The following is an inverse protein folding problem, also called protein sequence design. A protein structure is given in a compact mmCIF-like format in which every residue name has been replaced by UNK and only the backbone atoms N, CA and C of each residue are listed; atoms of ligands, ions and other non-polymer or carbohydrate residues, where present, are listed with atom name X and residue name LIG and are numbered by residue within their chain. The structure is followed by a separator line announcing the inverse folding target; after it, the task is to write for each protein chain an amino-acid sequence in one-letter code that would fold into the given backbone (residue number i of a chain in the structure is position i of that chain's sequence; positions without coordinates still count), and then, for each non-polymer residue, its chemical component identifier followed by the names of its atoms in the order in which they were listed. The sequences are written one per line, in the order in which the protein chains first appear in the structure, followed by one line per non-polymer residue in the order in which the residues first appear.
data_IF_297855291423
#
_entry.id   IF_297855291423
#
_cell.length_a   1.000
_cell.length_b   1.000
_cell.length_c   1.000
_cell.angle_alpha   90.00
_cell.angle_beta   90.00
_cell.angle_gamma   90.00
#
_symmetry.space_group_name_H-M   'P 1'
#
loop_
_entity.id
_entity.type
_entity.pdbx_description
1 polymer ?
#
# COMPACT_ATOMS: atom_id res chain seq x y z
N UNK A 1 -1.32 -23.09 18.49
CA UNK A 1 0.23 -22.73 18.07
C UNK A 1 0.09 -21.43 17.46
N UNK A 2 0.66 -20.71 17.67
CA UNK A 2 0.71 -19.03 17.17
C UNK A 2 1.74 -19.16 16.34
N UNK A 3 0.97 -18.60 14.78
CA UNK A 3 1.50 -18.49 13.60
C UNK A 3 2.37 -17.11 13.86
N UNK A 4 3.49 -17.54 14.36
CA UNK A 4 4.80 -15.85 14.09
C UNK A 4 4.69 -15.54 13.11
N UNK A 5 4.55 -14.05 12.52
CA UNK A 5 4.57 -13.60 11.15
C UNK A 5 6.05 -14.01 11.38
N UNK A 6 6.13 -14.17 9.92
CA UNK A 6 7.74 -14.69 9.17
C UNK A 6 8.36 -13.35 9.08
N UNK A 7 9.74 -13.20 9.09
CA UNK A 7 10.99 -12.43 9.23
C UNK A 7 10.33 -11.20 8.33
N UNK A 8 9.92 -11.76 7.13
CA UNK A 8 9.40 -10.55 5.64
C UNK A 8 8.76 -9.80 6.23
N UNK A 9 7.60 -10.26 6.91
CA UNK A 9 6.36 -9.13 6.92
C UNK A 9 6.38 -7.93 7.23
N UNK A 10 8.14 -7.77 8.39
CA UNK A 10 8.09 -6.21 9.18
C UNK A 10 8.74 -5.36 8.16
N UNK A 11 9.62 -5.91 7.50
CA UNK A 11 10.31 -5.32 6.40
C UNK A 11 9.50 -4.39 4.64
N UNK A 12 8.57 -5.52 4.57
CA UNK A 12 7.55 -4.95 3.49
C UNK A 12 6.80 -4.15 3.74
N UNK A 13 5.98 -3.66 5.13
CA UNK A 13 5.38 -2.97 5.59
C UNK A 13 6.05 -1.67 5.63
N UNK A 14 7.25 -1.45 6.17
CA UNK A 14 7.64 -0.30 5.94
C UNK A 14 8.25 0.18 4.69
N UNK A 15 8.19 -0.97 4.00
CA UNK A 15 8.47 -0.13 2.43
C UNK A 15 7.41 -0.04 2.28
N UNK A 16 6.22 -0.09 2.26
CA UNK A 16 4.59 0.39 2.18
C UNK A 16 4.73 2.10 2.26
N UNK A 17 4.86 2.29 2.87
CA UNK A 17 4.67 3.63 3.52
C UNK A 17 4.66 4.61 2.92
N UNK A 18 5.18 4.62 1.85
CA UNK A 18 5.29 5.84 0.83
C UNK A 18 4.22 5.28 -0.02
N UNK A 19 3.80 4.49 -0.76
CA UNK A 19 2.92 4.19 -1.31
C UNK A 19 1.48 4.10 -0.86
N UNK A 20 1.82 4.01 0.45
CA UNK A 20 0.12 3.90 0.99
C UNK A 20 -0.02 6.06 1.51
N UNK A 21 1.21 6.17 1.55
CA UNK A 21 0.72 7.52 1.50
C UNK A 21 0.32 8.44 0.29
N UNK A 22 0.58 8.12 -1.08
CA UNK A 22 0.78 8.56 -2.03
C UNK A 22 -0.42 7.86 -2.72
N UNK A 23 -0.92 6.95 -2.70
CA UNK A 23 -2.09 6.34 -3.55
C UNK A 23 -3.31 6.21 -2.69
N UNK A 24 -3.08 6.47 -1.44
CA UNK A 24 -4.41 5.98 -0.40
C UNK A 24 -5.41 5.23 -0.55
N UNK A 25 -5.11 4.14 -0.97
CA UNK A 25 -5.39 2.72 -1.20
C UNK A 25 -6.34 2.40 -0.28
N UNK A 26 -7.78 1.75 -0.39
CA UNK A 26 -8.37 0.84 0.86
C UNK A 26 -7.66 -0.13 1.14
N UNK A 27 -7.48 -0.03 2.39
CA UNK A 27 -6.83 -0.94 3.50
C UNK A 27 -7.99 -2.29 4.09
N UNK A 28 -7.28 -3.90 3.40
CA UNK A 28 -8.28 -4.30 4.03
C UNK A 28 -7.29 -5.85 5.28
N UNK A 29 -8.27 -5.29 6.27
CA UNK A 29 -8.04 -6.70 7.10
C UNK A 29 -8.39 -8.07 6.90
N UNK A 30 -7.28 -8.83 6.67
CA UNK A 30 -7.91 -10.78 6.69
C UNK A 30 -7.64 -10.91 7.83
N UNK A 31 -9.15 -11.40 9.22
CA UNK A 31 -8.13 -12.17 10.01
C UNK A 31 -7.21 -11.49 11.08
N UNK A 32 -6.37 -11.85 11.63
CA UNK A 32 -5.46 -11.29 12.33
C UNK A 32 -4.27 -10.09 11.51
N UNK A 33 -4.76 -10.13 10.24
CA UNK A 33 -4.24 -8.81 9.53
C UNK A 33 -4.64 -7.70 9.79
N UNK A 34 -5.66 -7.90 10.18
CA UNK A 34 -6.27 -6.43 10.69
C UNK A 34 -5.66 -5.80 11.91
N UNK A 35 -5.50 -6.88 12.66
CA UNK A 35 -4.32 -6.35 13.94
C UNK A 35 -3.07 -5.58 13.96
N UNK A 36 -2.30 -6.35 12.55
CA UNK A 36 -1.01 -5.78 12.36
C UNK A 36 -1.54 -4.62 11.34
N UNK A 37 -2.70 -4.18 10.87
CA UNK A 37 -2.73 -2.61 10.06
C UNK A 37 -2.83 -2.14 11.51
N UNK A 38 -3.96 -2.16 12.23
CA UNK A 38 -3.64 -1.61 12.96
C UNK A 38 -2.64 -1.38 14.24
N UNK A 39 -2.16 -2.09 14.28
CA UNK A 39 -0.72 -1.69 14.81
C UNK A 39 0.59 -1.13 14.17
N UNK A 40 0.46 -1.25 12.76
CA UNK A 40 1.07 -0.31 12.46
C UNK A 40 0.51 1.28 12.18
N UNK A 41 -0.23 1.57 12.69
CA UNK A 41 -1.22 2.73 12.64
C UNK A 41 -2.01 3.42 11.08
N UNK A 42 -2.30 2.08 10.77
CA UNK A 42 -3.08 2.12 9.47
C UNK A 42 -5.01 1.62 9.96
N UNK A 43 -5.85 2.48 10.22
CA UNK A 43 -6.66 2.07 10.17
C UNK A 43 -7.53 1.01 9.28
N UNK A 44 -7.81 0.08 8.76
CA UNK A 44 -8.66 -0.54 7.69
C UNK A 44 -9.94 -0.52 7.65
N UNK A 45 -10.30 -0.27 6.08
CA UNK A 45 -11.65 0.18 6.01
C UNK A 45 -12.59 -0.49 5.64
N UNK A 46 -11.80 -1.90 5.46
CA UNK A 46 -12.60 -3.68 5.49
C UNK A 46 -12.31 -4.39 6.57
N UNK A 47 -12.91 -5.07 6.90
CA UNK A 47 -12.15 -6.23 7.81
C UNK A 47 -12.89 -7.59 7.25
N UNK A 48 -12.14 -8.72 7.07
CA UNK A 48 -12.76 -10.06 6.42
C UNK A 48 -12.37 -11.29 7.24
N UNK A 49 -13.17 -12.06 7.84
CA UNK A 49 -12.63 -13.66 9.04
C UNK A 49 -13.06 -13.43 9.54
N UNK A 50 -13.42 -14.22 10.51
CA UNK A 50 -13.51 -14.75 11.92
C UNK A 50 -13.23 -13.75 13.44
N UNK A 51 -14.20 -13.15 13.75
CA UNK A 51 -13.61 -12.16 14.88
C UNK A 51 -13.08 -13.01 15.80
N UNK A 52 -13.20 -14.24 16.03
CA UNK A 52 -12.24 -14.90 17.49
C UNK A 52 -10.67 -14.20 17.44
N UNK A 53 -10.68 -14.31 16.03
CA UNK A 53 -8.92 -13.72 15.71
C UNK A 53 -8.40 -12.51 15.79
N UNK A 54 -9.38 -11.51 16.52
CA UNK A 54 -9.05 -10.12 15.65
C UNK A 54 -9.14 -9.57 17.61
N UNK A 55 -8.65 -8.12 17.68
CA UNK A 55 -8.41 -7.77 18.45
C UNK A 55 -10.10 -6.83 18.86
N UNK A 56 -11.01 -6.83 20.27
CA UNK A 56 -12.06 -5.40 20.58
C UNK A 56 -11.64 -3.73 19.96
N UNK A 57 -10.76 -3.90 20.05
CA UNK A 57 -10.16 -2.60 19.51
C UNK A 57 -10.11 -1.93 18.33
N UNK A 58 -9.98 -3.55 17.22
CA UNK A 58 -9.89 -3.18 15.67
C UNK A 58 -11.12 -3.52 14.81
N UNK A 59 -12.21 -4.51 15.83
CA UNK A 59 -13.42 -4.68 15.45
C UNK A 59 -14.04 -3.20 15.74
N UNK A 60 -13.55 -2.40 16.74
CA UNK A 60 -13.92 -1.05 16.88
C UNK A 60 -13.95 -0.22 16.17
N UNK A 61 -12.84 -0.26 15.55
CA UNK A 61 -12.30 1.15 14.78
C UNK A 61 -13.15 1.81 13.47
N UNK A 62 -14.39 1.12 13.83
CA UNK A 62 -15.49 1.92 12.50
C UNK A 62 -15.04 1.23 11.03
N UNK A 63 -14.48 0.30 10.79
CA UNK A 63 -14.21 -0.82 9.73
C UNK A 63 -15.89 -1.28 9.81
N UNK A 64 -15.69 -1.68 8.19
CA UNK A 64 -16.58 -1.99 7.59
C UNK A 64 -16.67 -4.03 8.09
N UNK A 65 -17.47 -4.58 8.81
CA UNK A 65 -17.06 -5.81 9.15
C UNK A 65 -17.31 -6.95 8.60
N UNK A 66 -17.11 -7.94 7.71
CA UNK A 66 -17.75 -9.21 6.94
C UNK A 66 -17.18 -10.60 7.38
N UNK A 67 -18.15 -11.00 7.66
CA UNK A 67 -18.19 -12.59 7.99
C UNK A 67 -18.19 -13.82 7.21
N UNK A 68 -17.29 -14.65 7.18
CA UNK A 68 -17.17 -15.58 5.82
C UNK A 68 -18.72 -16.73 6.34
N UNK A 69 -19.87 -16.86 6.04
CA UNK A 69 -20.39 -17.21 6.66
C UNK A 69 -20.77 -19.19 5.90
N UNK A 70 -21.38 -20.10 6.22
CA UNK A 70 -21.45 -21.62 5.38
C UNK A 70 -23.03 -20.91 4.77
N UNK A 71 -23.19 -22.37 3.87
CA UNK A 71 -24.35 -22.15 2.98
C UNK A 71 -25.50 -21.80 3.60
N UNK A 72 -25.68 -22.35 5.25
CA UNK A 72 -26.91 -22.24 5.82
C UNK A 72 -27.09 -21.06 6.45
N UNK A 73 -25.85 -20.03 6.07
CA UNK A 73 -25.82 -18.72 6.90
C UNK A 73 -25.68 -18.45 8.46
N UNK A 74 -24.86 -19.88 8.88
CA UNK A 74 -24.05 -19.58 10.14
C UNK A 74 -22.56 -19.47 9.80
N UNK A 75 -22.55 -18.30 10.53
CA UNK A 75 -21.12 -17.03 10.31
C UNK A 75 -20.05 -17.70 12.32
N UNK A 76 -19.42 -17.78 11.89
CA UNK A 76 -18.61 -17.89 13.56
C UNK A 76 -18.15 -16.77 13.76
N UNK A 77 -17.98 -16.68 14.99
CA UNK A 77 -17.81 -15.50 15.76
C UNK A 77 -19.16 -14.19 15.74
N UNK A 78 -20.38 -14.52 15.30
CA UNK A 78 -21.60 -13.40 15.09
C UNK A 78 -21.74 -13.15 16.45
N UNK A 79 -21.72 -13.84 17.12
CA UNK A 79 -22.16 -13.16 18.75
C UNK A 79 -21.31 -12.37 19.36
N UNK A 80 -19.95 -12.37 19.06
CA UNK A 80 -18.87 -11.49 20.01
C UNK A 80 -19.03 -10.30 19.04
N UNK A 81 -19.51 -9.98 17.94
CA UNK A 81 -19.72 -9.06 16.88
C UNK A 81 -21.49 -8.29 17.89
N UNK A 82 -22.12 -9.06 18.19
CA UNK A 82 -23.23 -8.77 18.56
C UNK A 82 -22.94 -8.19 20.13
N UNK A 83 -22.40 -8.86 20.82
CA UNK A 83 -21.92 -8.65 22.35
C UNK A 83 -20.87 -7.32 22.28
N UNK A 84 -20.21 -7.32 21.30
CA UNK A 84 -19.43 -5.76 21.25
C UNK A 84 -20.38 -4.59 20.53
N UNK A 85 -21.65 -5.31 20.49
CA UNK A 85 -22.04 -3.92 19.58
C UNK A 85 -21.74 -3.69 18.42
N UNK A 86 -21.52 -4.06 17.63
CA UNK A 86 -20.64 -3.40 16.16
C UNK A 86 -21.45 -4.17 14.97
N UNK A 87 -21.63 -3.44 13.77
CA UNK A 87 -22.56 -4.35 13.09
C UNK A 87 -21.53 -4.70 12.10
N UNK A 88 -22.03 -5.92 11.13
CA UNK A 88 -21.11 -6.91 10.30
C UNK A 88 -22.24 -7.30 9.49
N UNK A 89 -21.72 -7.62 8.36
CA UNK A 89 -22.38 -8.04 6.98
C UNK A 89 -21.89 -10.25 6.96
N UNK A 90 -23.12 -10.73 6.81
CA UNK A 90 -22.68 -12.26 6.60
C UNK A 90 -22.33 -12.03 4.86
N UNK A 91 -21.47 -13.23 4.74
CA UNK A 91 -21.53 -13.52 3.01
C UNK A 91 -21.18 -14.89 3.14
N UNK A 92 -22.30 -15.84 2.21
CA UNK A 92 -22.04 -17.06 2.11
C UNK A 92 -20.76 -16.94 1.25
N UNK A 93 -19.58 -17.72 1.64
CA UNK A 93 -18.29 -18.39 0.83
C UNK A 93 -17.87 -19.31 0.99
N UNK A 94 -17.93 -20.65 0.21
CA UNK A 94 -16.89 -21.48 0.46
C UNK A 94 -15.35 -21.85 0.34
N UNK A 95 -14.79 -20.41 0.24
CA UNK A 95 -13.60 -20.13 0.39
C UNK A 95 -13.28 -19.56 1.35
N UNK A 96 -11.82 -19.91 1.77
CA UNK A 96 -11.03 -18.88 3.01
C UNK A 96 -11.38 -17.08 3.36
N UNK A 97 -11.35 -17.09 4.37
CA UNK A 97 -11.50 -15.57 4.42
C UNK A 97 -10.66 -14.13 3.65
N UNK A 98 -9.13 -14.85 3.18
CA UNK A 98 -8.42 -13.80 2.26
C UNK A 98 -9.62 -14.41 0.62
N UNK A 99 -9.74 -15.11 0.57
CA UNK A 99 -10.39 -14.92 -1.00
C UNK A 99 -11.58 -14.77 -0.94
N UNK A 100 -12.21 -14.56 -0.16
CA UNK A 100 -13.79 -13.49 0.05
C UNK A 100 -13.18 -12.53 0.02
N UNK A 101 -12.21 -11.93 0.79
CA UNK A 101 -11.87 -10.66 0.29
C UNK A 101 -11.20 -10.14 -0.66
N UNK A 102 -10.23 -10.96 -1.62
CA UNK A 102 -9.99 -10.80 -3.24
C UNK A 102 -11.00 -10.71 -3.72
N UNK A 103 -12.35 -11.46 -3.75
CA UNK A 103 -13.11 -11.70 -4.80
C UNK A 103 -14.09 -10.24 -4.40
N UNK A 104 -14.18 -9.44 -2.98
CA UNK A 104 -15.04 -8.58 -2.96
C UNK A 104 -14.16 -7.42 -3.53
N UNK A 105 -13.09 -7.02 -3.52
CA UNK A 105 -12.13 -6.26 -3.91
C UNK A 105 -12.43 -5.70 -4.95
N UNK A 106 -11.93 -7.18 -6.24
CA UNK A 106 -12.35 -7.54 -7.34
C UNK A 106 -13.71 -7.16 -7.69
N UNK A 107 -14.93 -7.42 -6.75
CA UNK A 107 -16.05 -7.09 -7.72
C UNK A 107 -16.45 -5.60 -7.69
N UNK A 108 -15.73 -4.84 -6.62
CA UNK A 108 -15.81 -3.19 -6.48
C UNK A 108 -15.04 -2.47 -7.49
N UNK A 109 -14.15 -3.58 -8.26
CA UNK A 109 -13.43 -2.94 -9.33
C UNK A 109 -11.91 -2.38 -9.17
N UNK A 110 -11.28 -3.05 -7.75
CA UNK A 110 -9.98 -2.98 -8.12
C UNK A 110 -9.06 -3.05 -9.13
N UNK A 111 -8.67 -2.19 -9.29
CA UNK A 111 -7.50 -2.22 -10.49
C UNK A 111 -6.18 -2.76 -10.32
N UNK A 112 -5.60 -2.51 -8.91
CA UNK A 112 -4.64 -3.18 -8.22
C UNK A 112 -5.00 -3.76 -6.73
N UNK A 113 -4.21 -4.97 -6.45
CA UNK A 113 -4.71 -5.36 -5.23
C UNK A 113 -3.14 -6.13 -4.89
N UNK A 114 -2.96 -5.85 -3.88
CA UNK A 114 -1.52 -5.75 -3.27
C UNK A 114 -1.72 -6.38 -1.60
N UNK A 115 -0.86 -7.81 -1.74
CA UNK A 115 -0.90 -8.38 -0.78
C UNK A 115 -0.21 -8.63 0.14
N UNK A 116 0.06 -8.10 1.41
CA UNK A 116 0.95 -8.62 2.51
C UNK A 116 0.83 -9.74 3.45
N UNK A 117 2.20 -10.07 3.24
CA UNK A 117 2.19 -11.25 4.57
C UNK A 117 1.64 -12.55 4.03
N UNK A 118 1.21 -12.45 2.74
CA UNK A 118 1.30 -14.03 2.11
C UNK A 118 2.21 -13.81 0.83
N UNK A 119 2.81 -15.08 0.71
CA UNK A 119 4.34 -14.87 -0.10
C UNK A 119 3.41 -15.45 -1.38
N UNK A 120 3.71 -14.53 -2.09
CA UNK A 120 2.73 -15.21 -3.71
C UNK A 120 3.80 -16.16 -4.59
N UNK A 121 4.95 -16.25 -3.90
CA UNK A 121 6.03 -17.28 -4.80
C UNK A 121 5.05 -18.44 -5.15
N UNK A 122 5.33 -19.01 -6.04
CA UNK A 122 4.87 -20.36 -6.94
C UNK A 122 5.06 -21.33 -5.84
N UNK A 123 6.33 -21.48 -5.56
CA UNK A 123 7.22 -22.73 -4.76
C UNK A 123 6.26 -22.72 -3.10
N UNK A 124 6.04 -21.48 -2.54
CA UNK A 124 5.20 -21.71 -1.11
C UNK A 124 3.77 -21.60 -2.05
N UNK A 125 2.99 -21.33 -2.67
CA UNK A 125 1.83 -22.27 -3.38
C UNK A 125 1.84 -23.52 -3.50
N UNK A 126 2.95 -24.16 -4.35
CA UNK A 126 2.77 -25.59 -4.34
C UNK A 126 2.88 -26.31 -2.80
N UNK A 127 4.12 -25.82 -2.06
CA UNK A 127 4.17 -26.20 -0.81
C UNK A 127 2.48 -26.35 0.38
N UNK A 128 2.11 -24.89 0.25
CA UNK A 128 0.79 -25.05 1.35
C UNK A 128 -0.03 -25.59 0.21
N UNK A 129 -0.11 -25.80 -0.94
CA UNK A 129 -1.37 -27.04 -1.74
C UNK A 129 -1.60 -27.89 -1.37
N UNK A 130 -0.52 -28.60 -0.73
CA UNK A 130 -0.14 -30.29 -0.53
C UNK A 130 -1.38 -30.20 0.58
N UNK A 131 -1.01 -28.57 1.20
CA UNK A 131 -2.13 -29.25 2.92
C UNK A 131 -3.40 -28.62 3.20
N UNK A 132 -3.29 -27.41 2.00
CA UNK A 132 -5.16 -27.02 1.89
C UNK A 132 -5.43 -26.78 0.65
N UNK A 133 -5.19 -27.76 -0.17
CA UNK A 133 -5.88 -27.52 -2.33
C UNK A 133 -7.18 -27.44 -1.43
N UNK A 134 -7.93 -26.73 -1.63
CA UNK A 134 -9.25 -26.12 -1.61
C UNK A 134 -9.16 -25.44 -3.30
N UNK A 135 -10.37 -26.02 -3.90
CA UNK A 135 -10.53 -25.50 -5.50
C UNK A 135 -10.36 -24.14 -5.86
N UNK A 136 -11.49 -23.73 -4.40
CA UNK A 136 -12.17 -22.13 -4.47
C UNK A 136 -11.06 -21.28 -4.55
N UNK A 137 -9.55 -21.62 -3.68
CA UNK A 137 -8.23 -20.53 -3.90
C UNK A 137 -7.42 -20.52 -4.63
N UNK A 138 -7.81 -21.48 -5.68
CA UNK A 138 -6.77 -21.68 -7.23
C UNK A 138 -7.88 -20.87 -7.74
N UNK A 139 -9.20 -21.06 -8.03
CA UNK A 139 -10.25 -20.41 -9.23
C UNK A 139 -10.08 -18.43 -8.70
N UNK A 140 -10.53 -18.63 -7.28
CA UNK A 140 -10.03 -16.91 -7.08
C UNK A 140 -9.12 -16.13 -7.59
N UNK A 141 -7.45 -16.93 -7.04
CA UNK A 141 -6.31 -16.63 -7.68
C UNK A 141 -6.31 -16.28 -9.18
N UNK A 142 -6.47 -17.46 -10.17
CA UNK A 142 -6.78 -17.39 -11.57
C UNK A 142 -7.56 -16.23 -11.61
N UNK A 143 -8.54 -15.78 -11.35
CA UNK A 143 -9.70 -14.89 -11.43
C UNK A 143 -9.26 -13.48 -11.49
N UNK A 144 -8.24 -13.28 -10.23
CA UNK A 144 -7.81 -11.87 -9.65
C UNK A 144 -6.00 -12.09 -10.05
N UNK A 145 -5.73 -13.00 -10.60
CA UNK A 145 -4.47 -12.62 -10.39
C UNK A 145 -3.48 -11.57 -11.70
N UNK A 146 -4.21 -11.16 -12.54
CA UNK A 146 -3.79 -10.02 -13.28
C UNK A 146 -3.43 -8.85 -12.67
N UNK A 147 -4.35 -8.38 -11.54
CA UNK A 147 -4.44 -7.56 -10.65
C UNK A 147 -3.98 -7.91 -9.26
N UNK A 148 -3.19 -8.78 -9.24
CA UNK A 148 -2.87 -9.78 -7.80
C UNK A 148 -1.11 -8.93 -8.03
N UNK A 149 -0.67 -8.53 -7.19
CA UNK A 149 0.94 -8.37 -6.88
C UNK A 149 1.30 -8.42 -5.48
N UNK A 150 2.54 -8.67 -5.18
CA UNK A 150 3.11 -8.88 -4.19
C UNK A 150 3.54 -7.69 -3.38
N UNK A 151 3.19 -7.50 -1.92
CA UNK A 151 4.22 -6.38 -1.38
C UNK A 151 5.60 -6.11 -2.02
N UNK A 152 5.96 -6.81 -1.49
CA UNK A 152 7.47 -7.11 -2.11
C UNK A 152 7.89 -6.72 -3.07
N UNK A 153 7.26 -7.18 -4.57
CA UNK A 153 7.26 -5.84 -5.64
C UNK A 153 7.25 -4.84 -5.69
N UNK A 154 6.47 -4.01 -5.09
CA UNK A 154 5.72 -3.27 -5.01
C UNK A 154 6.83 -1.99 -4.04
N UNK A 155 7.12 -2.80 -3.11
CA UNK A 155 8.23 -2.32 -2.27
C UNK A 155 9.39 -2.50 -3.23
N UNK A 156 9.92 -3.05 -3.83
CA UNK A 156 11.06 -2.81 -4.64
C UNK A 156 11.32 -1.67 -5.82
N UNK A 157 9.99 -1.39 -6.02
CA UNK A 157 9.65 -0.43 -7.41
C UNK A 157 9.83 0.94 -6.50
N UNK A 158 9.35 1.03 -5.48
CA UNK A 158 9.21 2.41 -4.56
C UNK A 158 10.64 2.58 -3.98
N UNK A 159 11.55 1.70 -3.57
CA UNK A 159 12.56 1.56 -3.24
C UNK A 159 13.96 2.74 -4.17
N UNK A 160 13.51 2.68 -5.52
CA UNK A 160 14.34 2.86 -6.40
C UNK A 160 13.80 4.53 -6.75
N UNK A 161 12.86 5.25 -5.98
CA UNK A 161 12.78 6.28 -5.72
C UNK A 161 13.86 7.46 -5.45
N UNK A 162 14.75 8.07 -6.12
CA UNK A 162 15.42 9.15 -6.10
C UNK A 162 14.99 10.42 -4.83
N UNK A 163 15.48 10.12 -3.98
CA UNK A 163 15.49 10.88 -2.66
C UNK A 163 15.59 12.22 -3.26
N UNK A 164 14.53 13.18 -2.82
CA UNK A 164 14.44 14.58 -3.13
C UNK A 164 15.68 15.18 -2.84
N UNK A 165 16.76 14.81 -1.22
CA UNK A 165 17.57 15.26 -0.88
C UNK A 165 18.52 14.95 -1.99
N UNK A 166 18.63 13.79 -2.51
CA UNK A 166 19.50 13.61 -3.93
C UNK A 166 19.56 14.72 -5.25
N UNK A 167 17.96 14.67 -5.41
CA UNK A 167 17.88 16.27 -6.61
C UNK A 167 18.73 17.43 -5.92
N UNK A 168 18.38 17.67 -4.51
CA UNK A 168 18.31 18.99 -3.92
C UNK A 168 19.89 19.36 -3.68
N UNK A 169 20.69 18.01 -3.28
CA UNK A 169 22.00 18.26 -3.45
C UNK A 169 23.05 18.37 -4.59
N UNK A 170 22.09 17.86 -5.77
CA UNK A 170 22.69 18.00 -7.33
C UNK A 170 22.63 19.64 -7.84
N UNK A 171 21.33 19.86 -7.49
CA UNK A 171 20.99 21.66 -7.60
C UNK A 171 22.05 21.98 -7.00
N UNK A 172 22.57 22.00 -5.76
CA UNK A 172 23.60 22.56 -4.45
C UNK A 172 24.49 22.38 -5.55
N UNK A 173 24.93 21.20 -5.65
CA UNK A 173 26.31 21.29 -6.43
C UNK A 173 26.62 22.08 -7.73
N UNK A 174 25.39 21.60 -8.40
CA UNK A 174 25.77 22.34 -10.14
C UNK A 174 25.26 24.23 -9.74
N UNK A 175 24.84 24.79 -8.65
CA UNK A 175 25.21 25.95 -8.46
C UNK A 175 26.56 26.52 -7.69
N UNK A 176 27.21 25.80 -7.05
CA UNK A 176 28.55 26.02 -6.37
C UNK A 176 29.46 25.83 -7.51
N UNK A 177 29.38 24.95 -8.70
CA UNK A 177 30.08 25.10 -9.59
C UNK A 177 29.94 26.49 -10.33
N UNK A 178 29.11 26.46 -10.52
CA UNK A 178 28.45 27.94 -11.47
C UNK A 178 29.22 29.25 -10.64
N UNK A 179 28.75 29.39 -9.33
CA UNK A 179 29.36 29.94 -8.37
C UNK A 179 30.87 29.94 -8.62
N UNK A 180 31.74 28.83 -8.62
CA UNK A 180 32.94 28.84 -8.65
C UNK A 180 33.54 29.35 -10.14
N UNK A 181 32.89 28.88 -11.34
CA UNK A 181 33.54 29.62 -12.61
C UNK A 181 33.14 30.80 -12.92
N UNK A 182 32.16 31.25 -12.33
CA UNK A 182 32.07 32.98 -11.97
C UNK A 182 33.10 33.56 -11.54
N UNK A 183 33.78 32.94 -9.93
CA UNK A 183 34.72 33.37 -9.65
C UNK A 183 36.30 33.31 -10.13
N UNK A 184 36.00 32.38 -10.89
CA UNK A 184 37.61 31.65 -11.77
C UNK A 184 37.67 32.68 -13.21
N UNK A 185 36.42 32.68 -13.54
CA UNK A 185 36.41 33.67 -15.13
C UNK A 185 35.99 35.48 -14.48
N UNK A 186 37.13 35.50 -13.88
CA UNK A 186 37.43 37.25 -13.00
C UNK A 186 37.33 37.92 -14.61
N UNK A 187 38.09 37.91 -15.36
CA UNK A 187 37.59 38.82 -16.81
C UNK A 187 36.59 38.21 -17.97
N UNK A 188 35.62 38.84 -17.53
CA UNK A 188 34.82 39.38 -18.86
C UNK A 188 33.71 40.17 -18.42
N UNK A 189 32.86 41.24 -18.36
CA UNK A 189 32.02 41.85 -18.33
C UNK A 189 30.55 41.24 -19.10
N UNK A 190 30.93 40.48 -20.18
CA UNK A 190 30.33 39.99 -21.28
C UNK A 190 29.06 38.82 -20.40
N UNK A 191 29.27 37.85 -19.61
CA UNK A 191 28.77 37.08 -19.16
C UNK A 191 27.76 37.88 -17.83
N UNK A 192 28.06 38.41 -17.20
CA UNK A 192 26.69 39.28 -16.50
C UNK A 192 25.93 40.22 -17.02
N UNK A 193 26.30 40.65 -18.13
CA UNK A 193 25.39 41.30 -19.14
C UNK A 193 24.57 41.01 -19.83
N UNK A 194 24.98 39.44 -20.02
CA UNK A 194 23.88 37.96 -20.67
C UNK A 194 23.04 37.50 -19.29
N UNK A 195 23.43 37.50 -18.51
CA UNK A 195 22.57 37.02 -17.27
C UNK A 195 21.77 38.07 -16.78
N UNK A 196 22.26 39.33 -16.54
CA UNK A 196 21.09 40.26 -16.35
C UNK A 196 20.10 40.45 -17.47
N UNK A 197 20.34 40.29 -18.82
CA UNK A 197 19.41 40.77 -19.78
C UNK A 197 18.65 39.61 -20.09
N UNK A 198 19.10 38.30 -19.54
CA UNK A 198 17.66 37.09 -19.42
C UNK A 198 17.37 37.30 -18.05
N UNK A 199 17.42 37.70 -17.05
CA UNK A 199 17.20 37.70 -15.36
C UNK A 199 15.82 39.23 -15.70
N UNK A 200 15.93 39.93 -16.62
CA UNK A 200 14.72 41.40 -16.97
C UNK A 200 14.01 40.60 -18.04
N UNK A 201 13.99 39.66 -18.73
CA UNK A 201 13.34 39.13 -20.01
C UNK A 201 12.46 38.28 -19.17
N UNK A 202 13.05 37.46 -18.11
CA UNK A 202 12.39 37.17 -17.68
C UNK A 202 11.23 37.65 -16.29
N UNK A 203 11.45 38.42 -15.83
CA UNK A 203 10.88 39.29 -14.98
C UNK A 203 9.69 40.01 -15.74
N UNK A 204 10.07 40.34 -17.07
CA UNK A 204 8.94 41.10 -17.59
C UNK A 204 7.93 40.12 -18.13
N UNK A 205 8.36 38.53 -18.54
CA UNK A 205 7.48 37.60 -18.77
C UNK A 205 6.51 37.17 -17.94
N UNK A 206 7.02 37.34 -16.35
CA UNK A 206 6.23 36.89 -15.39
C UNK A 206 5.46 38.02 -14.83
N UNK A 207 5.65 39.20 -14.92
CA UNK A 207 4.86 40.42 -14.91
C UNK A 207 3.54 40.45 -15.95
N UNK A 208 3.76 39.76 -17.06
CA UNK A 208 2.61 39.82 -17.84
C UNK A 208 2.08 38.77 -18.03
N UNK A 209 2.14 38.39 -16.96
CA UNK A 209 1.51 36.83 -16.58
C UNK A 209 -0.12 37.18 -15.75
N UNK A 210 0.70 38.20 -14.62
CA UNK A 210 -0.44 38.95 -13.65
C UNK A 210 -1.01 39.71 -13.81
N UNK A 211 -1.12 40.35 -14.93
CA UNK A 211 -1.87 41.70 -15.92
C UNK A 211 -2.54 41.55 -16.89
#
# INVERSE_FOLDING_TARGET
GGGAGGPGAGGDRKALKPFIKEYQPVLVGVGAGADILSKAGHRPQLIVGNPEQMSAEVLKCGAQVVLPADADGHANGLERIQDLGVGAMTFPAAGSAADLALLLVDHHGASLIVTVGQSASIEEFFDRSRQQSNPSTFLTRLKVGEKLVDAKAVATLYRNHISGGAIAMLILAVLIAIIAALWVSRTDTIVLDWITAYWNRFVLLVQGWVT
#
